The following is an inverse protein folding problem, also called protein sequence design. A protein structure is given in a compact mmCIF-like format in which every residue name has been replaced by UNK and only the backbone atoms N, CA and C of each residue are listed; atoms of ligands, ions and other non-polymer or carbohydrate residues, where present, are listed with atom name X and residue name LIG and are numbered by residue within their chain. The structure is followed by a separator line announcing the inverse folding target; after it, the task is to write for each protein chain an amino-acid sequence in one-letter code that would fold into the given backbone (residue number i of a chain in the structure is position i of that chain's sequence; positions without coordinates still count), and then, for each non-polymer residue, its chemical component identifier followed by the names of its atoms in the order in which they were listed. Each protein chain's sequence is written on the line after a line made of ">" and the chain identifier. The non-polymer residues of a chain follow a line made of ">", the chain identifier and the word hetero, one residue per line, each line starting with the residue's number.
data_IF_321170138014
#
_entry.id   IF_321170138014
#
_cell.length_a   1.000
_cell.length_b   1.000
_cell.length_c   1.000
_cell.angle_alpha   90.00
_cell.angle_beta   90.00
_cell.angle_gamma   90.00
#
_symmetry.space_group_name_H-M   'P 1'
#
loop_
_entity.id
_entity.type
_entity.pdbx_description
1 polymer ?
2 branched ?
3 non-polymer ?
4 non-polymer ?
5 non-polymer ?
6 water ?
#
# COMPACT_ATOMS: atom_id res chain seq x y z
N UNK A 11 -50.68 4.81 20.63
CA UNK A 11 -50.59 3.51 21.27
C UNK A 11 -49.60 2.62 20.53
N UNK A 12 -49.89 2.33 19.27
CA UNK A 12 -48.94 1.62 18.42
C UNK A 12 -47.72 2.51 18.27
N UNK A 13 -47.96 3.82 18.19
CA UNK A 13 -46.88 4.80 18.17
C UNK A 13 -46.17 4.83 19.51
N UNK A 14 -46.94 4.72 20.58
CA UNK A 14 -46.37 4.68 21.93
C UNK A 14 -45.40 3.50 22.09
N UNK A 15 -45.93 2.28 22.10
CA UNK A 15 -45.10 1.09 22.26
C UNK A 15 -44.05 1.00 21.14
N UNK A 16 -44.32 1.67 20.03
CA UNK A 16 -43.40 1.71 18.91
C UNK A 16 -42.17 2.54 19.27
N UNK A 17 -42.40 3.70 19.88
CA UNK A 17 -41.31 4.58 20.31
C UNK A 17 -40.65 4.07 21.59
N UNK A 18 -41.40 3.99 22.68
CA UNK A 18 -40.91 3.44 23.95
C UNK A 18 -40.21 2.11 23.74
N UNK A 19 -40.81 1.24 22.94
CA UNK A 19 -40.21 -0.05 22.63
C UNK A 19 -39.05 0.12 21.67
N UNK A 20 -39.07 1.20 20.90
CA UNK A 20 -38.03 1.45 19.91
C UNK A 20 -36.70 1.91 20.50
N UNK A 21 -36.76 2.87 21.42
CA UNK A 21 -35.54 3.44 22.00
C UNK A 21 -34.71 2.34 22.65
N UNK A 22 -35.37 1.21 22.93
CA UNK A 22 -34.69 0.06 23.52
C UNK A 22 -34.01 -0.76 22.43
N UNK A 23 -34.81 -1.35 21.55
CA UNK A 23 -34.28 -2.17 20.48
C UNK A 23 -33.32 -1.41 19.59
N UNK A 24 -33.78 -0.29 19.04
CA UNK A 24 -32.96 0.52 18.14
C UNK A 24 -31.67 1.02 18.77
N UNK A 25 -31.79 1.95 19.71
CA UNK A 25 -30.62 2.61 20.27
C UNK A 25 -29.85 1.76 21.29
N UNK A 26 -30.57 1.13 22.20
CA UNK A 26 -29.91 0.38 23.27
C UNK A 26 -29.40 -0.98 22.83
N UNK A 27 -30.20 -1.70 22.06
CA UNK A 27 -29.78 -3.02 21.61
C UNK A 27 -28.97 -2.93 20.33
N UNK A 28 -29.60 -2.49 19.25
CA UNK A 28 -28.89 -2.42 17.97
C UNK A 28 -27.68 -1.49 18.01
N UNK A 29 -27.89 -0.26 18.45
CA UNK A 29 -26.83 0.74 18.51
C UNK A 29 -26.09 0.75 19.85
N UNK A 30 -26.42 -0.19 20.72
CA UNK A 30 -25.68 -0.41 21.96
C UNK A 30 -25.38 0.88 22.75
N UNK A 31 -26.41 1.69 22.96
CA UNK A 31 -26.27 2.94 23.69
C UNK A 31 -26.03 2.75 25.18
N UNK A 32 -26.01 1.50 25.63
CA UNK A 32 -25.76 1.21 27.03
C UNK A 32 -24.27 1.03 27.27
N UNK A 33 -23.50 1.27 26.22
CA UNK A 33 -22.08 0.98 26.25
C UNK A 33 -21.20 2.23 26.24
N UNK A 34 -20.17 2.17 27.07
CA UNK A 34 -19.06 3.10 27.00
C UNK A 34 -18.21 2.65 25.82
N UNK A 35 -17.56 3.60 25.15
CA UNK A 35 -16.99 3.31 23.86
C UNK A 35 -15.61 3.94 23.64
N UNK A 36 -14.65 3.12 23.20
CA UNK A 36 -13.29 3.56 22.95
C UNK A 36 -12.91 3.31 21.50
N UNK A 37 -11.87 4.00 21.02
CA UNK A 37 -11.32 3.71 19.71
C UNK A 37 -9.91 3.16 19.88
N UNK A 38 -9.47 2.37 18.91
CA UNK A 38 -8.27 1.55 19.07
C UNK A 38 -6.98 2.36 18.88
N UNK A 39 -5.98 2.06 19.70
CA UNK A 39 -4.62 2.51 19.43
C UNK A 39 -3.83 1.33 18.88
N UNK A 40 -3.18 1.55 17.75
CA UNK A 40 -2.64 0.47 16.96
C UNK A 40 -1.18 0.68 16.57
N UNK A 41 -0.46 -0.40 16.40
CA UNK A 41 0.91 -0.35 15.88
C UNK A 41 1.20 -1.59 15.03
N UNK A 42 1.85 -1.43 13.90
CA UNK A 42 2.15 -2.60 13.09
C UNK A 42 3.58 -2.66 12.59
N UNK A 43 4.11 -3.89 12.51
CA UNK A 43 5.39 -4.12 11.84
C UNK A 43 5.13 -5.24 10.83
N UNK A 44 5.95 -5.29 9.77
CA UNK A 44 5.74 -6.28 8.73
C UNK A 44 7.07 -6.89 8.27
N UNK A 45 7.00 -8.11 7.76
CA UNK A 45 8.20 -8.77 7.23
C UNK A 45 7.76 -9.58 6.03
N UNK A 46 8.45 -9.40 4.91
CA UNK A 46 8.05 -10.09 3.71
C UNK A 46 9.10 -11.16 3.49
N UNK A 47 8.68 -12.30 2.98
CA UNK A 47 9.58 -13.43 2.76
C UNK A 47 9.34 -13.94 1.37
N UNK A 48 10.41 -14.35 0.69
CA UNK A 48 10.24 -14.96 -0.61
C UNK A 48 11.44 -14.66 -1.46
N UNK A 49 11.53 -15.32 -2.62
CA UNK A 49 12.69 -15.14 -3.49
C UNK A 49 12.30 -15.19 -4.93
N UNK A 50 12.75 -14.21 -5.70
CA UNK A 50 12.41 -14.16 -7.11
C UNK A 50 13.65 -14.46 -7.91
N UNK A 51 13.44 -15.07 -9.07
CA UNK A 51 14.54 -15.35 -9.97
C UNK A 51 14.23 -14.58 -11.22
N UNK A 52 15.26 -14.03 -11.85
CA UNK A 52 15.11 -13.25 -13.06
C UNK A 52 16.27 -13.62 -13.96
N UNK A 53 16.01 -13.66 -15.26
CA UNK A 53 17.06 -13.76 -16.25
C UNK A 53 16.76 -12.68 -17.26
N UNK A 54 17.61 -11.65 -17.32
CA UNK A 54 17.32 -10.52 -18.18
C UNK A 54 18.53 -10.22 -19.06
N UNK A 55 18.37 -9.27 -19.97
CA UNK A 55 19.40 -8.99 -20.96
C UNK A 55 20.03 -7.61 -20.81
N UNK A 56 21.26 -7.62 -20.30
CA UNK A 56 21.70 -8.82 -19.59
C UNK A 56 22.34 -8.48 -18.26
N UNK A 57 21.64 -8.76 -17.16
CA UNK A 57 22.29 -8.89 -15.86
C UNK A 57 22.43 -10.38 -15.59
N UNK A 58 21.88 -11.18 -16.51
CA UNK A 58 21.94 -12.62 -16.40
C UNK A 58 20.89 -13.23 -15.50
N UNK A 59 21.27 -14.34 -14.87
CA UNK A 59 20.39 -15.06 -13.94
C UNK A 59 20.70 -14.64 -12.50
N UNK A 60 19.68 -14.12 -11.83
CA UNK A 60 19.86 -13.39 -10.59
C UNK A 60 18.68 -13.67 -9.66
N UNK A 61 18.95 -13.77 -8.36
CA UNK A 61 17.88 -13.81 -7.36
C UNK A 61 17.68 -12.47 -6.67
N UNK A 62 16.44 -12.22 -6.29
CA UNK A 62 16.07 -11.06 -5.52
C UNK A 62 15.44 -11.54 -4.23
N UNK A 63 16.06 -11.19 -3.10
CA UNK A 63 15.48 -11.53 -1.81
C UNK A 63 14.98 -10.27 -1.11
N UNK A 64 14.52 -10.42 0.13
CA UNK A 64 13.84 -9.35 0.86
C UNK A 64 14.65 -8.05 0.87
N UNK A 65 15.97 -8.16 0.93
CA UNK A 65 16.81 -6.97 1.03
C UNK A 65 16.97 -6.31 -0.34
N UNK A 66 16.68 -7.07 -1.39
CA UNK A 66 16.67 -6.57 -2.75
C UNK A 66 15.38 -5.89 -3.15
N UNK A 67 14.25 -6.48 -2.77
CA UNK A 67 12.93 -6.03 -3.24
C UNK A 67 12.04 -5.17 -2.30
N UNK A 68 12.48 -4.94 -1.06
CA UNK A 68 11.69 -4.02 -0.23
C UNK A 68 12.40 -2.67 -0.12
N UNK A 69 11.85 -1.65 -0.80
CA UNK A 69 12.43 -0.31 -0.79
C UNK A 69 11.49 0.70 -0.18
N UNK A 70 11.85 1.27 0.97
CA UNK A 70 13.01 0.94 1.79
C UNK A 70 12.70 -0.25 2.69
N UNK A 71 13.66 -0.67 3.52
CA UNK A 71 13.49 -1.88 4.31
C UNK A 71 12.39 -1.73 5.35
N UNK A 72 12.14 -0.49 5.76
CA UNK A 72 11.33 -0.22 6.95
C UNK A 72 10.42 0.99 6.71
N UNK A 73 9.13 0.81 6.85
CA UNK A 73 8.21 1.97 6.90
C UNK A 73 7.09 1.69 7.87
N UNK A 74 6.53 2.74 8.44
CA UNK A 74 5.58 2.58 9.51
C UNK A 74 4.20 2.46 8.92
N UNK A 75 3.63 1.26 8.99
CA UNK A 75 2.30 1.02 8.46
C UNK A 75 2.16 0.76 6.96
N UNK A 76 3.26 0.48 6.29
CA UNK A 76 3.22 0.08 4.89
C UNK A 76 4.51 -0.60 4.46
N UNK A 77 4.45 -1.29 3.33
CA UNK A 77 5.65 -1.86 2.73
C UNK A 77 5.51 -1.87 1.21
N UNK A 78 6.62 -1.76 0.52
CA UNK A 78 6.60 -1.72 -0.93
C UNK A 78 7.36 -2.90 -1.54
N UNK A 79 6.68 -3.64 -2.39
CA UNK A 79 7.28 -4.82 -2.98
C UNK A 79 7.53 -4.55 -4.45
N UNK A 80 8.77 -4.71 -4.87
CA UNK A 80 9.17 -4.55 -6.26
C UNK A 80 8.58 -5.67 -7.12
N UNK A 81 7.99 -5.30 -8.26
CA UNK A 81 7.36 -6.26 -9.16
C UNK A 81 8.01 -6.25 -10.53
N UNK A 82 8.17 -5.07 -11.11
CA UNK A 82 8.82 -4.93 -12.42
C UNK A 82 9.98 -3.94 -12.37
N UNK A 83 10.89 -3.99 -13.33
CA UNK A 83 12.00 -3.05 -13.36
C UNK A 83 12.49 -2.69 -14.76
N UNK A 84 13.01 -1.47 -14.90
CA UNK A 84 13.87 -1.14 -16.02
C UNK A 84 15.22 -0.68 -15.47
N UNK A 85 16.29 -1.41 -15.81
CA UNK A 85 17.57 -1.21 -15.17
C UNK A 85 18.65 -0.68 -16.12
N UNK A 86 19.27 0.43 -15.74
CA UNK A 86 20.32 1.04 -16.53
C UNK A 86 21.61 0.99 -15.74
N UNK A 87 22.61 0.30 -16.25
CA UNK A 87 23.80 0.03 -15.46
C UNK A 87 25.00 0.75 -16.03
N UNK A 88 25.98 0.93 -15.17
CA UNK A 88 27.24 1.51 -15.58
C UNK A 88 27.11 2.97 -15.97
N UNK A 89 26.25 3.70 -15.26
CA UNK A 89 26.15 5.15 -15.42
C UNK A 89 27.30 5.89 -14.76
N UNK A 90 27.72 6.99 -15.35
CA UNK A 90 28.72 7.88 -14.73
C UNK A 90 28.37 9.29 -15.13
N UNK A 91 28.98 10.28 -14.46
CA UNK A 91 28.72 11.66 -14.84
C UNK A 91 29.55 11.90 -16.08
N UNK A 92 28.87 12.16 -17.18
CA UNK A 92 29.52 12.35 -18.47
C UNK A 92 28.52 12.96 -19.42
N UNK A 93 28.92 13.12 -20.67
CA UNK A 93 28.06 13.74 -21.66
C UNK A 93 27.43 12.68 -22.54
N UNK A 94 26.19 12.88 -22.95
CA UNK A 94 25.61 11.98 -23.95
C UNK A 94 24.44 12.67 -24.63
N UNK A 95 24.04 12.16 -25.80
CA UNK A 95 22.87 12.70 -26.49
C UNK A 95 21.59 12.35 -25.73
N UNK A 96 20.66 13.30 -25.64
CA UNK A 96 19.36 13.02 -25.03
C UNK A 96 18.59 12.02 -25.87
N UNK A 97 17.57 11.40 -25.29
CA UNK A 97 16.71 10.48 -26.04
C UNK A 97 15.83 11.29 -26.99
N UNK A 98 15.67 10.79 -28.22
CA UNK A 98 14.94 11.42 -29.33
C UNK A 98 13.57 11.87 -28.89
N UNK A 99 13.20 13.11 -29.19
CA UNK A 99 11.97 13.69 -28.67
C UNK A 99 11.72 15.06 -29.29
N UNK A 100 10.44 15.43 -29.42
CA UNK A 100 10.17 16.75 -30.01
C UNK A 100 10.97 17.87 -29.33
N UNK A 101 11.14 17.82 -28.02
CA UNK A 101 11.91 18.85 -27.33
C UNK A 101 13.41 18.63 -27.39
N UNK A 102 13.84 17.40 -27.65
CA UNK A 102 15.27 17.10 -27.72
C UNK A 102 15.93 17.03 -29.10
N UNK A 103 15.14 16.96 -30.17
CA UNK A 103 15.76 16.78 -31.48
C UNK A 103 16.31 18.10 -32.00
N UNK A 104 17.35 17.99 -32.83
CA UNK A 104 18.00 19.18 -33.30
C UNK A 104 18.73 18.96 -34.62
N UNK A 105 19.11 20.08 -35.23
CA UNK A 105 19.82 20.11 -36.51
C UNK A 105 21.06 20.96 -36.34
N UNK A 106 20.88 22.16 -35.81
CA UNK A 106 21.95 23.09 -35.58
C UNK A 106 22.35 23.05 -34.09
N UNK A 107 23.62 23.27 -33.79
CA UNK A 107 24.01 23.42 -32.40
C UNK A 107 23.16 24.50 -31.80
N UNK A 108 22.80 25.49 -32.62
CA UNK A 108 22.05 26.64 -32.11
C UNK A 108 20.69 26.24 -31.49
N UNK A 109 20.21 25.05 -31.83
CA UNK A 109 18.99 24.53 -31.23
C UNK A 109 19.16 24.21 -29.75
N UNK A 110 20.40 23.96 -29.33
CA UNK A 110 20.67 23.54 -27.96
C UNK A 110 21.45 24.60 -27.18
N UNK A 111 20.78 25.32 -26.29
CA UNK A 111 21.46 26.37 -25.52
C UNK A 111 22.28 25.82 -24.36
N UNK A 112 23.57 26.13 -24.33
CA UNK A 112 24.40 25.64 -23.24
C UNK A 112 23.79 26.07 -21.92
N UNK A 113 23.84 25.18 -20.93
CA UNK A 113 23.27 25.44 -19.62
C UNK A 113 21.77 25.24 -19.58
N UNK A 114 21.14 25.10 -20.75
CA UNK A 114 19.70 24.93 -20.75
C UNK A 114 19.24 23.70 -19.95
N UNK A 115 18.30 23.93 -19.05
CA UNK A 115 17.87 22.90 -18.15
C UNK A 115 16.37 22.95 -17.93
N UNK A 116 15.67 21.92 -18.36
CA UNK A 116 14.24 21.90 -18.20
C UNK A 116 13.81 20.61 -17.47
N UNK A 117 12.88 20.73 -16.52
CA UNK A 117 12.56 19.64 -15.59
C UNK A 117 12.35 18.28 -16.26
N UNK A 118 11.83 18.28 -17.48
CA UNK A 118 11.54 17.04 -18.18
C UNK A 118 12.68 16.53 -19.10
N UNK A 119 13.84 17.16 -19.05
CA UNK A 119 14.91 16.77 -19.95
C UNK A 119 15.91 15.82 -19.33
N UNK A 120 16.79 15.28 -20.15
CA UNK A 120 17.73 14.26 -19.69
C UNK A 120 18.97 14.78 -18.94
N UNK A 121 19.17 16.08 -18.92
CA UNK A 121 20.33 16.62 -18.23
C UNK A 121 20.53 18.09 -18.50
N UNK A 122 21.76 18.56 -18.32
CA UNK A 122 22.10 19.95 -18.60
C UNK A 122 22.87 20.07 -19.90
N UNK A 123 22.33 20.87 -20.82
CA UNK A 123 22.81 20.93 -22.20
C UNK A 123 24.16 21.63 -22.36
N UNK A 124 24.92 21.18 -23.35
CA UNK A 124 26.30 21.62 -23.54
C UNK A 124 26.61 22.96 -24.28
N UNK A 125 25.70 23.51 -25.09
CA UNK A 125 24.82 22.72 -25.90
C UNK A 125 25.43 22.52 -27.29
N UNK A 126 25.41 21.27 -27.70
CA UNK A 126 25.89 20.91 -29.00
C UNK A 126 24.75 20.09 -29.46
N UNK A 127 24.59 20.00 -30.77
CA UNK A 127 23.63 19.08 -31.33
C UNK A 127 24.47 17.91 -31.82
N UNK A 128 24.24 16.72 -31.30
CA UNK A 128 25.10 15.57 -31.62
C UNK A 128 24.26 14.40 -32.09
N UNK A 129 24.90 13.41 -32.69
CA UNK A 129 24.15 12.25 -33.19
C UNK A 129 23.72 11.36 -32.05
N UNK A 130 22.40 11.15 -31.97
CA UNK A 130 21.84 10.13 -31.10
C UNK A 130 21.92 8.80 -31.85
N UNK A 131 21.76 8.88 -33.16
CA UNK A 131 21.89 7.74 -34.06
C UNK A 131 22.32 8.22 -35.44
N UNK A 132 22.33 7.32 -36.42
CA UNK A 132 22.61 7.71 -37.79
C UNK A 132 21.41 8.44 -38.41
N UNK A 133 20.22 8.09 -37.92
CA UNK A 133 18.96 8.70 -38.36
C UNK A 133 18.65 10.07 -37.70
N UNK A 134 19.11 10.28 -36.46
CA UNK A 134 18.63 11.39 -35.65
C UNK A 134 19.70 12.09 -34.80
N UNK A 135 19.58 13.41 -34.67
CA UNK A 135 20.45 14.19 -33.82
C UNK A 135 19.66 14.71 -32.63
N UNK A 136 20.36 14.96 -31.53
CA UNK A 136 19.75 15.36 -30.28
C UNK A 136 20.70 16.25 -29.49
N UNK A 137 20.15 17.10 -28.63
CA UNK A 137 21.00 17.97 -27.84
C UNK A 137 21.86 17.16 -26.87
N UNK A 138 23.14 17.49 -26.81
CA UNK A 138 24.03 16.86 -25.84
C UNK A 138 23.69 17.34 -24.44
N UNK A 139 23.77 16.45 -23.46
CA UNK A 139 23.61 16.86 -22.07
C UNK A 139 24.70 16.29 -21.20
N UNK A 140 25.04 17.03 -20.16
CA UNK A 140 25.82 16.51 -19.05
C UNK A 140 24.82 15.76 -18.16
N UNK A 141 25.06 14.48 -17.93
CA UNK A 141 24.12 13.66 -17.18
C UNK A 141 24.76 12.43 -16.52
N UNK A 142 23.92 11.55 -15.99
CA UNK A 142 24.38 10.21 -15.73
C UNK A 142 24.15 9.42 -17.03
N UNK A 143 25.24 9.08 -17.69
CA UNK A 143 25.19 8.45 -18.99
C UNK A 143 25.79 7.05 -18.87
N UNK A 144 25.27 6.08 -19.61
CA UNK A 144 24.17 6.16 -20.59
C UNK A 144 22.79 6.49 -19.97
N UNK A 145 21.98 7.23 -20.72
CA UNK A 145 20.61 7.50 -20.29
C UNK A 145 19.79 6.23 -20.30
N UNK A 146 18.70 6.25 -19.54
CA UNK A 146 17.76 5.15 -19.53
C UNK A 146 17.04 5.03 -20.88
N UNK A 147 17.04 3.83 -21.44
CA UNK A 147 16.39 3.62 -22.73
C UNK A 147 14.89 3.84 -22.57
N UNK A 148 14.23 4.28 -23.64
CA UNK A 148 12.79 4.49 -23.57
C UNK A 148 12.00 3.29 -24.09
N UNK A 149 11.32 2.60 -23.17
CA UNK A 149 10.73 1.30 -23.45
C UNK A 149 9.62 1.04 -22.48
N UNK A 150 8.76 0.09 -22.83
CA UNK A 150 7.69 -0.30 -21.94
C UNK A 150 8.24 -1.27 -20.94
N UNK A 151 7.70 -1.25 -19.72
CA UNK A 151 8.17 -2.22 -18.71
C UNK A 151 7.88 -3.66 -19.14
N UNK A 152 8.77 -4.59 -18.80
CA UNK A 152 8.60 -5.98 -19.27
C UNK A 152 7.24 -6.57 -18.92
N UNK A 153 6.58 -7.17 -19.91
CA UNK A 153 5.42 -8.03 -19.69
C UNK A 153 5.64 -9.44 -20.24
N UNK A 154 5.67 -10.45 -19.37
CA UNK A 154 5.40 -10.51 -17.92
C UNK A 154 6.45 -9.74 -17.15
N UNK A 155 6.10 -9.27 -15.95
CA UNK A 155 6.99 -8.45 -15.13
C UNK A 155 8.10 -9.32 -14.59
N UNK A 156 9.29 -8.76 -14.37
CA UNK A 156 10.47 -9.54 -14.02
C UNK A 156 10.31 -10.26 -12.71
N UNK A 157 9.57 -9.62 -11.82
CA UNK A 157 9.34 -10.10 -10.46
C UNK A 157 8.05 -10.89 -10.22
N UNK A 158 7.48 -11.44 -11.28
CA UNK A 158 6.26 -12.25 -11.16
C UNK A 158 6.32 -13.25 -9.99
N UNK A 159 7.49 -13.79 -9.70
CA UNK A 159 7.60 -14.67 -8.55
C UNK A 159 7.00 -14.06 -7.28
N UNK A 160 6.97 -12.73 -7.20
CA UNK A 160 6.49 -12.03 -6.00
C UNK A 160 5.02 -12.30 -5.66
N UNK A 161 4.26 -12.87 -6.59
CA UNK A 161 2.89 -13.27 -6.28
C UNK A 161 2.88 -14.29 -5.16
N UNK A 162 3.97 -15.05 -5.07
CA UNK A 162 4.06 -16.12 -4.09
C UNK A 162 4.74 -15.72 -2.80
N UNK A 163 5.18 -14.47 -2.70
CA UNK A 163 5.79 -13.95 -1.48
C UNK A 163 4.81 -13.95 -0.31
N UNK A 164 5.31 -14.10 0.91
CA UNK A 164 4.45 -13.96 2.07
C UNK A 164 4.86 -12.78 2.94
N UNK A 165 3.88 -12.23 3.65
CA UNK A 165 4.14 -11.15 4.58
C UNK A 165 3.53 -11.45 5.94
N UNK A 166 4.37 -11.46 6.95
CA UNK A 166 3.94 -11.49 8.32
C UNK A 166 3.56 -10.07 8.70
N UNK A 167 2.31 -9.90 9.09
CA UNK A 167 1.82 -8.60 9.56
C UNK A 167 1.53 -8.73 11.04
N UNK A 168 2.37 -8.10 11.86
CA UNK A 168 2.20 -8.15 13.30
C UNK A 168 1.60 -6.84 13.81
N UNK A 169 0.52 -6.96 14.59
CA UNK A 169 -0.25 -5.79 14.97
C UNK A 169 -0.64 -5.75 16.44
N UNK A 170 -0.09 -4.79 17.17
CA UNK A 170 -0.44 -4.57 18.57
C UNK A 170 -1.51 -3.51 18.74
N UNK A 171 -2.44 -3.74 19.65
CA UNK A 171 -3.52 -2.78 19.87
C UNK A 171 -3.81 -2.66 21.34
N UNK A 172 -4.35 -1.51 21.72
CA UNK A 172 -4.79 -1.25 23.07
C UNK A 172 -6.04 -0.38 23.04
N UNK A 173 -6.87 -0.56 24.05
CA UNK A 173 -8.05 0.29 24.28
C UNK A 173 -7.91 0.89 25.67
N UNK A 174 -7.37 2.10 25.75
CA UNK A 174 -6.96 2.69 27.04
C UNK A 174 -8.07 2.75 28.10
N UNK A 175 -9.26 3.23 27.75
CA UNK A 175 -10.35 3.24 28.73
C UNK A 175 -10.48 1.88 29.40
N UNK A 176 -10.39 0.83 28.60
CA UNK A 176 -10.62 -0.51 29.12
C UNK A 176 -9.34 -1.22 29.55
N UNK A 177 -8.21 -0.53 29.49
CA UNK A 177 -6.91 -1.13 29.85
C UNK A 177 -6.72 -2.47 29.15
N UNK A 178 -7.23 -2.56 27.93
CA UNK A 178 -7.28 -3.81 27.18
C UNK A 178 -6.20 -3.88 26.10
N UNK A 179 -5.29 -4.84 26.24
CA UNK A 179 -4.21 -5.04 25.30
C UNK A 179 -4.40 -6.32 24.52
N UNK A 180 -4.11 -6.28 23.22
CA UNK A 180 -4.11 -7.51 22.45
C UNK A 180 -3.22 -7.39 21.23
N UNK A 181 -2.96 -8.53 20.61
CA UNK A 181 -2.05 -8.59 19.48
C UNK A 181 -2.69 -9.52 18.47
N UNK A 182 -2.44 -9.33 17.19
CA UNK A 182 -3.11 -10.15 16.18
C UNK A 182 -2.46 -11.53 16.00
N UNK A 183 -1.43 -11.79 16.80
CA UNK A 183 -0.97 -13.16 16.97
C UNK A 183 -1.81 -13.66 18.13
N UNK A 184 -2.83 -14.47 17.86
CA UNK A 184 -3.77 -14.88 18.91
C UNK A 184 -3.15 -15.83 19.92
N UNK A 185 -3.74 -15.91 21.13
CA UNK A 185 -3.26 -16.80 22.19
C UNK A 185 -3.24 -18.30 21.83
N UNK A 186 -4.11 -18.75 20.93
CA UNK A 186 -4.07 -20.13 20.44
C UNK A 186 -2.97 -20.41 19.41
N UNK A 187 -2.33 -19.34 18.93
CA UNK A 187 -1.18 -19.46 18.03
C UNK A 187 0.08 -19.79 18.83
N UNK A 188 1.08 -20.34 18.16
CA UNK A 188 2.39 -20.58 18.73
C UNK A 188 3.50 -20.45 17.68
N UNK A 189 4.74 -20.58 18.12
CA UNK A 189 5.90 -20.53 17.22
C UNK A 189 5.87 -21.50 16.03
N UNK A 190 5.54 -22.77 16.27
CA UNK A 190 5.53 -23.75 15.19
C UNK A 190 4.60 -23.31 14.08
N UNK A 191 3.40 -22.96 14.53
CA UNK A 191 2.37 -22.62 13.58
C UNK A 191 2.93 -21.57 12.58
N UNK A 192 3.68 -20.61 13.11
CA UNK A 192 4.25 -19.55 12.30
C UNK A 192 5.42 -20.05 11.47
N UNK A 193 5.99 -21.16 11.90
CA UNK A 193 6.99 -21.85 11.12
C UNK A 193 6.42 -22.36 9.78
N UNK A 194 5.11 -22.54 9.74
CA UNK A 194 4.50 -23.13 8.52
C UNK A 194 3.30 -22.41 7.91
N UNK A 195 2.36 -21.97 8.74
CA UNK A 195 1.08 -21.43 8.29
C UNK A 195 1.15 -20.29 7.27
N UNK A 196 0.14 -20.25 6.39
CA UNK A 196 -0.13 -19.09 5.55
C UNK A 196 -1.63 -18.87 5.64
N UNK A 197 -2.03 -17.61 5.78
CA UNK A 197 -3.42 -17.27 6.02
C UNK A 197 -4.35 -17.85 4.98
N UNK A 198 -5.42 -18.47 5.47
CA UNK A 198 -6.48 -18.98 4.63
C UNK A 198 -7.79 -18.79 5.36
N UNK A 199 -8.80 -18.32 4.65
CA UNK A 199 -10.16 -18.22 5.19
C UNK A 199 -10.66 -19.57 5.73
N UNK A 200 -10.36 -20.64 5.00
CA UNK A 200 -10.83 -21.99 5.36
C UNK A 200 -9.97 -22.71 6.41
N UNK A 201 -8.74 -23.09 6.04
CA UNK A 201 -7.87 -23.81 6.95
C UNK A 201 -6.95 -23.04 7.94
N UNK A 202 -6.62 -21.77 7.65
CA UNK A 202 -5.67 -21.03 8.52
C UNK A 202 -6.09 -19.59 8.82
N UNK A 203 -7.25 -19.42 9.44
CA UNK A 203 -7.80 -18.07 9.59
C UNK A 203 -7.04 -17.20 10.60
N UNK A 204 -6.34 -17.83 11.54
CA UNK A 204 -5.56 -17.14 12.58
C UNK A 204 -4.08 -17.05 12.23
N UNK A 205 -3.75 -17.41 10.99
CA UNK A 205 -2.40 -17.17 10.51
C UNK A 205 -2.25 -15.73 10.03
N UNK A 206 -1.44 -14.92 10.72
CA UNK A 206 -1.19 -13.56 10.20
C UNK A 206 0.02 -13.51 9.25
N UNK A 207 0.08 -14.46 8.31
CA UNK A 207 1.10 -14.44 7.29
C UNK A 207 0.39 -14.63 5.98
N UNK A 208 0.35 -13.60 5.16
CA UNK A 208 -0.56 -13.61 4.02
C UNK A 208 0.26 -13.72 2.76
N UNK A 209 -0.27 -14.43 1.77
CA UNK A 209 0.40 -14.54 0.50
C UNK A 209 0.00 -13.32 -0.30
N UNK A 210 0.97 -12.66 -0.95
CA UNK A 210 0.66 -11.42 -1.63
C UNK A 210 -0.39 -11.69 -2.71
N UNK A 211 -0.20 -12.79 -3.45
CA UNK A 211 -1.15 -13.20 -4.46
C UNK A 211 -2.58 -13.24 -3.92
N UNK A 212 -2.75 -13.82 -2.73
CA UNK A 212 -4.06 -13.94 -2.12
C UNK A 212 -4.61 -12.59 -1.71
N UNK A 213 -3.76 -11.74 -1.17
CA UNK A 213 -4.17 -10.36 -0.87
C UNK A 213 -4.78 -9.69 -2.11
N UNK A 214 -4.05 -9.67 -3.23
CA UNK A 214 -4.61 -8.92 -4.35
C UNK A 214 -5.80 -9.66 -4.98
N UNK A 215 -5.73 -10.99 -4.98
CA UNK A 215 -6.79 -11.80 -5.54
C UNK A 215 -8.10 -11.57 -4.80
N UNK A 216 -8.01 -11.59 -3.49
CA UNK A 216 -9.19 -11.39 -2.67
C UNK A 216 -9.78 -10.01 -2.90
N UNK A 217 -8.98 -9.09 -3.41
CA UNK A 217 -9.49 -7.77 -3.73
C UNK A 217 -10.01 -7.81 -5.17
N UNK A 218 -10.09 -9.01 -5.72
CA UNK A 218 -10.55 -9.19 -7.09
C UNK A 218 -9.66 -8.49 -8.10
N UNK A 219 -8.35 -8.69 -7.95
CA UNK A 219 -7.38 -8.13 -8.87
C UNK A 219 -6.42 -9.23 -9.29
N UNK A 220 -5.73 -9.00 -10.41
CA UNK A 220 -4.83 -10.01 -10.93
C UNK A 220 -3.38 -9.57 -10.73
N UNK A 221 -2.69 -10.27 -9.84
CA UNK A 221 -1.34 -9.89 -9.48
C UNK A 221 -0.42 -9.70 -10.69
N UNK A 222 -0.46 -10.62 -11.63
CA UNK A 222 0.47 -10.57 -12.77
C UNK A 222 0.20 -9.37 -13.66
N UNK A 223 -1.06 -8.99 -13.82
CA UNK A 223 -1.41 -7.81 -14.60
C UNK A 223 -0.93 -6.60 -13.82
N UNK A 224 -1.35 -6.54 -12.57
CA UNK A 224 -1.01 -5.43 -11.70
C UNK A 224 0.49 -5.31 -11.43
N UNK A 225 1.24 -6.39 -11.64
CA UNK A 225 2.66 -6.35 -11.34
C UNK A 225 3.47 -5.65 -12.43
N UNK A 226 2.91 -5.56 -13.63
CA UNK A 226 3.62 -4.95 -14.76
C UNK A 226 3.96 -3.47 -14.51
N UNK A 227 2.93 -2.67 -14.24
CA UNK A 227 3.08 -1.25 -13.93
C UNK A 227 3.01 -0.89 -12.44
N UNK A 228 2.77 -1.89 -11.59
CA UNK A 228 2.61 -1.68 -10.16
C UNK A 228 1.26 -1.13 -9.76
N UNK A 229 1.05 -0.92 -8.46
CA UNK A 229 -0.21 -0.39 -7.94
C UNK A 229 -0.19 -0.19 -6.42
N UNK A 230 -1.35 0.11 -5.83
CA UNK A 230 -1.47 0.29 -4.38
C UNK A 230 -2.58 -0.57 -3.75
N UNK A 231 -2.19 -1.39 -2.77
CA UNK A 231 -3.13 -2.29 -2.09
C UNK A 231 -3.32 -1.90 -0.65
N UNK A 232 -4.57 -1.66 -0.28
CA UNK A 232 -4.98 -1.58 1.11
C UNK A 232 -5.21 -2.90 1.81
N UNK A 233 -4.65 -3.01 3.01
CA UNK A 233 -4.92 -4.12 3.91
C UNK A 233 -5.58 -3.53 5.15
N UNK A 234 -6.86 -3.83 5.37
CA UNK A 234 -7.57 -3.27 6.51
C UNK A 234 -7.72 -4.30 7.62
N UNK A 235 -7.36 -3.90 8.84
CA UNK A 235 -7.57 -4.72 10.01
C UNK A 235 -8.55 -4.01 10.94
N UNK A 236 -9.77 -4.53 11.05
CA UNK A 236 -10.80 -3.95 11.92
C UNK A 236 -10.78 -4.72 13.24
N UNK A 237 -10.53 -4.03 14.35
CA UNK A 237 -10.73 -4.67 15.64
C UNK A 237 -11.99 -4.07 16.29
N UNK A 238 -13.11 -4.75 16.17
CA UNK A 238 -14.35 -4.25 16.76
C UNK A 238 -14.76 -5.23 17.82
N UNK A 239 -14.85 -4.74 19.04
CA UNK A 239 -14.94 -5.64 20.17
C UNK A 239 -15.96 -5.18 21.18
N UNK A 240 -16.90 -6.08 21.46
CA UNK A 240 -17.83 -5.90 22.54
C UNK A 240 -17.15 -6.55 23.73
N UNK A 241 -16.70 -5.75 24.69
CA UNK A 241 -15.94 -6.29 25.80
C UNK A 241 -16.85 -6.90 26.86
N UNK A 242 -18.16 -6.81 26.65
CA UNK A 242 -19.11 -7.53 27.49
C UNK A 242 -18.92 -9.02 27.23
N UNK A 243 -18.76 -9.37 25.96
CA UNK A 243 -18.42 -10.74 25.58
C UNK A 243 -17.03 -11.12 26.04
N UNK A 244 -16.71 -12.43 25.98
CA UNK A 244 -15.35 -12.88 26.29
C UNK A 244 -14.28 -12.22 25.44
N UNK A 245 -13.11 -12.02 26.04
CA UNK A 245 -11.98 -11.41 25.37
C UNK A 245 -11.49 -12.27 24.20
N UNK A 246 -12.08 -13.46 24.04
CA UNK A 246 -11.73 -14.38 22.97
C UNK A 246 -12.34 -14.01 21.63
N UNK A 247 -13.53 -13.40 21.62
CA UNK A 247 -13.93 -12.60 20.47
C UNK A 247 -13.06 -11.38 20.68
N UNK A 248 -13.28 -10.32 19.92
CA UNK A 248 -12.27 -9.30 19.87
C UNK A 248 -11.07 -10.00 19.26
N UNK A 249 -11.24 -10.30 17.99
CA UNK A 249 -10.20 -10.78 17.13
C UNK A 249 -10.18 -9.75 16.00
N UNK A 250 -9.04 -9.59 15.34
CA UNK A 250 -8.97 -8.72 14.18
C UNK A 250 -9.70 -9.37 13.02
N UNK A 251 -10.26 -8.57 12.13
CA UNK A 251 -10.86 -9.08 10.91
C UNK A 251 -10.22 -8.33 9.71
N UNK A 252 -9.96 -9.06 8.62
CA UNK A 252 -9.15 -8.56 7.50
C UNK A 252 -9.91 -8.34 6.22
N UNK A 253 -9.84 -7.13 5.66
CA UNK A 253 -10.33 -6.93 4.30
C UNK A 253 -9.21 -6.41 3.43
N UNK A 254 -9.37 -6.56 2.12
CA UNK A 254 -8.31 -6.19 1.19
C UNK A 254 -8.91 -5.41 0.05
N UNK A 255 -8.49 -4.17 -0.12
CA UNK A 255 -9.05 -3.33 -1.17
C UNK A 255 -7.92 -2.84 -2.07
N UNK A 256 -8.16 -2.60 -3.35
CA UNK A 256 -7.17 -1.86 -4.14
C UNK A 256 -7.42 -0.35 -4.03
N UNK A 257 -6.38 0.39 -3.69
CA UNK A 257 -6.47 1.82 -3.40
C UNK A 257 -6.45 2.75 -4.60
N UNK A 258 -5.60 2.43 -5.58
CA UNK A 258 -5.43 3.22 -6.79
C UNK A 258 -6.40 2.77 -7.85
N UNK A 259 -6.18 3.21 -9.09
CA UNK A 259 -7.01 2.77 -10.20
C UNK A 259 -8.46 3.17 -10.03
N UNK A 260 -8.69 4.39 -9.56
CA UNK A 260 -10.03 4.86 -9.24
C UNK A 260 -10.70 5.53 -10.45
N UNK A 261 -10.00 5.51 -11.59
CA UNK A 261 -10.58 5.96 -12.85
C UNK A 261 -10.06 5.11 -14.01
N UNK A 262 -10.42 3.81 -14.00
CA UNK A 262 -9.90 2.78 -14.92
C UNK A 262 -10.15 3.04 -16.41
N UNK A 263 -11.05 3.96 -16.76
CA UNK A 263 -11.25 4.33 -18.16
C UNK A 263 -10.03 5.06 -18.72
N UNK A 264 -9.21 5.64 -17.83
CA UNK A 264 -7.99 6.33 -18.25
C UNK A 264 -6.88 5.36 -18.61
N UNK A 265 -6.10 5.73 -19.62
CA UNK A 265 -4.82 5.07 -19.85
C UNK A 265 -3.75 5.96 -19.23
N UNK A 266 -4.21 7.02 -18.57
CA UNK A 266 -3.34 8.05 -18.05
C UNK A 266 -2.70 7.66 -16.70
N UNK A 267 -1.38 7.65 -16.64
CA UNK A 267 -0.68 7.48 -15.37
C UNK A 267 -1.15 6.25 -14.57
N UNK A 268 -0.92 5.06 -15.13
CA UNK A 268 -1.21 3.78 -14.45
C UNK A 268 -0.18 3.43 -13.37
N UNK A 269 -0.62 2.81 -12.29
CA UNK A 269 0.29 2.12 -11.38
C UNK A 269 1.14 2.92 -10.42
N UNK A 270 2.27 2.34 -10.05
CA UNK A 270 3.19 2.95 -9.11
C UNK A 270 4.61 2.64 -9.55
N UNK A 271 5.43 3.66 -9.70
CA UNK A 271 6.84 3.43 -9.98
C UNK A 271 7.67 4.61 -9.47
N UNK A 272 8.95 4.35 -9.24
CA UNK A 272 9.83 5.40 -8.78
C UNK A 272 11.24 5.01 -9.17
N UNK A 273 12.16 5.95 -9.07
CA UNK A 273 13.52 5.64 -9.49
C UNK A 273 14.43 5.63 -8.29
N UNK A 274 15.45 4.78 -8.29
CA UNK A 274 16.41 4.82 -7.22
C UNK A 274 17.67 4.25 -7.79
N UNK A 275 18.76 4.27 -7.03
CA UNK A 275 20.06 3.93 -7.60
C UNK A 275 20.96 3.20 -6.62
N UNK A 276 21.98 2.54 -7.14
CA UNK A 276 23.00 1.95 -6.32
C UNK A 276 24.32 2.50 -6.80
N UNK A 277 25.05 3.15 -5.89
CA UNK A 277 26.33 3.78 -6.23
C UNK A 277 27.54 2.91 -5.89
N UNK A 278 28.57 2.99 -6.74
CA UNK A 278 29.80 2.22 -6.59
C UNK A 278 30.98 3.11 -6.91
N UNK A 279 32.16 2.75 -6.43
CA UNK A 279 33.38 3.38 -6.96
C UNK A 279 34.15 2.40 -7.84
N UNK A 280 34.63 2.88 -8.98
CA UNK A 280 35.28 2.00 -9.93
C UNK A 280 36.80 2.06 -9.78
N UNK A 281 37.50 1.39 -10.70
CA UNK A 281 38.96 1.31 -10.68
C UNK A 281 39.61 2.67 -10.41
N UNK A 282 39.40 3.59 -11.35
CA UNK A 282 39.89 4.95 -11.24
C UNK A 282 39.44 5.62 -9.95
N UNK A 283 38.41 5.05 -9.31
CA UNK A 283 37.86 5.60 -8.09
C UNK A 283 36.88 6.72 -8.40
N UNK A 284 36.25 6.62 -9.57
CA UNK A 284 35.21 7.54 -9.96
C UNK A 284 33.86 6.83 -9.84
N UNK A 285 32.83 7.55 -9.40
CA UNK A 285 31.51 6.96 -9.19
C UNK A 285 30.89 6.33 -10.46
N UNK A 286 30.26 5.18 -10.28
CA UNK A 286 29.33 4.67 -11.28
C UNK A 286 28.04 4.28 -10.58
N UNK A 287 26.96 4.21 -11.35
CA UNK A 287 25.66 4.14 -10.73
C UNK A 287 24.79 3.15 -11.48
N UNK A 288 23.97 2.40 -10.75
CA UNK A 288 22.92 1.63 -11.39
C UNK A 288 21.61 2.31 -11.08
N UNK A 289 20.89 2.68 -12.13
CA UNK A 289 19.60 3.32 -11.94
C UNK A 289 18.51 2.30 -12.23
N UNK A 290 17.55 2.16 -11.32
CA UNK A 290 16.42 1.31 -11.51
C UNK A 290 15.17 2.16 -11.52
N UNK A 291 14.37 2.02 -12.57
CA UNK A 291 13.01 2.49 -12.49
C UNK A 291 12.27 1.27 -12.00
N UNK A 292 11.86 1.29 -10.74
CA UNK A 292 11.14 0.18 -10.16
C UNK A 292 9.65 0.39 -10.17
N UNK A 293 8.95 -0.70 -10.41
CA UNK A 293 7.50 -0.75 -10.40
C UNK A 293 7.16 -1.79 -9.35
N UNK A 294 6.13 -1.53 -8.55
CA UNK A 294 5.76 -2.48 -7.54
C UNK A 294 4.43 -2.15 -6.89
N UNK A 295 4.06 -2.94 -5.89
CA UNK A 295 2.85 -2.68 -5.15
C UNK A 295 3.20 -2.16 -3.77
N UNK A 296 2.63 -1.01 -3.43
CA UNK A 296 2.68 -0.52 -2.07
C UNK A 296 1.54 -1.20 -1.29
N UNK A 297 1.89 -1.92 -0.25
CA UNK A 297 0.85 -2.46 0.60
C UNK A 297 0.76 -1.58 1.80
N UNK A 298 -0.44 -1.07 2.00
CA UNK A 298 -0.69 -0.07 3.01
C UNK A 298 -1.51 -0.73 4.09
N UNK A 299 -1.05 -0.69 5.33
CA UNK A 299 -1.79 -1.35 6.39
C UNK A 299 -2.56 -0.38 7.24
N UNK A 300 -3.85 -0.62 7.38
CA UNK A 300 -4.77 0.30 8.04
C UNK A 300 -5.54 -0.43 9.14
N UNK A 301 -5.42 0.10 10.35
CA UNK A 301 -6.09 -0.48 11.52
C UNK A 301 -7.17 0.46 12.06
N UNK A 302 -8.39 -0.05 12.18
CA UNK A 302 -9.50 0.69 12.78
C UNK A 302 -10.13 -0.17 13.87
N UNK A 303 -10.83 0.45 14.80
CA UNK A 303 -11.71 -0.31 15.67
C UNK A 303 -12.31 0.47 16.82
N UNK A 304 -13.41 -0.06 17.31
CA UNK A 304 -14.16 0.53 18.39
C UNK A 304 -14.49 -0.56 19.39
N UNK A 305 -14.15 -0.34 20.65
CA UNK A 305 -14.55 -1.26 21.70
C UNK A 305 -15.70 -0.69 22.50
N UNK A 306 -16.76 -1.48 22.69
CA UNK A 306 -17.80 -1.16 23.65
C UNK A 306 -17.61 -1.93 24.95
N UNK A 307 -18.25 -1.43 26.01
CA UNK A 307 -18.36 -2.17 27.28
C UNK A 307 -19.60 -1.68 28.01
N UNK A 308 -20.16 -2.49 28.90
CA UNK A 308 -21.36 -2.02 29.61
C UNK A 308 -21.07 -0.90 30.60
N UNK A 309 -21.87 0.15 30.52
CA UNK A 309 -21.88 1.15 31.58
C UNK A 309 -23.29 1.69 31.83
N UNK A 310 -23.61 1.87 33.10
CA UNK A 310 -24.92 2.36 33.48
C UNK A 310 -25.17 3.77 32.99
N UNK A 311 -24.16 4.63 33.12
CA UNK A 311 -24.31 6.03 32.73
C UNK A 311 -24.91 6.22 31.34
N UNK A 312 -24.22 5.70 30.30
CA UNK A 312 -24.75 5.88 28.95
C UNK A 312 -26.16 5.32 28.85
N UNK A 313 -26.43 4.25 29.60
CA UNK A 313 -27.77 3.67 29.69
C UNK A 313 -28.78 4.71 30.13
N UNK A 314 -28.61 5.18 31.35
CA UNK A 314 -29.47 6.21 31.93
C UNK A 314 -29.65 7.36 30.96
N UNK A 315 -28.55 8.06 30.67
CA UNK A 315 -28.63 9.23 29.80
C UNK A 315 -29.44 8.92 28.54
N UNK A 316 -29.15 7.79 27.91
CA UNK A 316 -29.84 7.43 26.69
C UNK A 316 -31.33 7.15 26.91
N UNK A 317 -31.69 6.80 28.14
CA UNK A 317 -33.09 6.65 28.48
C UNK A 317 -33.75 8.01 28.69
N UNK A 318 -33.06 8.90 29.39
CA UNK A 318 -33.52 10.27 29.57
C UNK A 318 -33.85 10.86 28.22
N UNK A 319 -32.93 10.66 27.26
CA UNK A 319 -33.17 11.10 25.90
C UNK A 319 -34.31 10.32 25.25
N UNK A 320 -34.36 9.02 25.55
CA UNK A 320 -35.35 8.14 24.95
C UNK A 320 -36.79 8.49 25.21
N UNK A 321 -37.11 8.84 26.46
CA UNK A 321 -38.49 9.15 26.85
C UNK A 321 -38.93 10.53 26.35
N UNK A 322 -37.96 11.40 26.11
CA UNK A 322 -38.23 12.72 25.56
C UNK A 322 -39.15 12.63 24.35
N UNK A 323 -38.90 11.64 23.50
CA UNK A 323 -39.76 11.37 22.35
C UNK A 323 -41.04 10.61 22.74
N UNK A 324 -40.88 9.69 23.70
CA UNK A 324 -41.98 8.84 24.16
C UNK A 324 -43.21 9.65 24.59
N UNK A 325 -42.99 10.73 25.33
CA UNK A 325 -44.10 11.56 25.80
C UNK A 325 -44.71 12.46 24.74
N UNK A 326 -43.87 13.11 23.94
CA UNK A 326 -44.34 14.06 22.94
C UNK A 326 -44.79 13.37 21.64
N UNK A 327 -44.77 12.03 21.61
CA UNK A 327 -45.53 11.30 20.60
C UNK A 327 -47.02 11.69 20.72
N UNK A 328 -47.63 11.26 21.82
CA UNK A 328 -49.03 11.58 22.10
C UNK A 328 -49.24 13.04 22.49
N UNK A 329 -48.21 13.67 23.08
CA UNK A 329 -48.30 15.09 23.38
C UNK A 329 -48.31 15.90 22.08
N UNK A 330 -47.54 15.44 21.09
CA UNK A 330 -47.42 16.13 19.82
C UNK A 330 -48.61 15.84 18.92
N UNK A 331 -49.25 14.69 19.13
CA UNK A 331 -50.51 14.39 18.44
C UNK A 331 -51.49 15.54 18.68
N UNK A 332 -51.52 16.03 19.91
CA UNK A 332 -52.34 17.18 20.28
C UNK A 332 -51.69 18.51 19.90
N UNK A 333 -50.35 18.55 19.95
CA UNK A 333 -49.60 19.79 19.81
C UNK A 333 -49.80 20.55 18.49
N UNK A 334 -50.30 19.87 17.47
CA UNK A 334 -50.50 20.50 16.16
C UNK A 334 -51.54 21.61 16.22
X LIG B 1 -0.05 -24.24 18.09
X LIG B 1 -0.54 -25.62 18.57
X LIG B 1 -1.36 -26.41 17.56
X LIG B 1 -2.41 -25.52 16.93
X LIG B 1 -1.76 -24.25 16.41
X LIG B 1 -2.84 -23.38 15.78
X LIG B 1 0.75 -26.68 20.28
X LIG B 1 2.04 -27.32 20.69
X LIG B 1 0.58 -26.44 18.98
X LIG B 1 -2.00 -27.48 18.20
X LIG B 1 -3.00 -26.20 15.84
X LIG B 1 -1.11 -23.56 17.45
X LIG B 1 -3.78 -23.04 16.78
X LIG B 1 -0.09 -26.39 21.13
X LIG B 2 -4.30 -26.67 16.18
X LIG B 2 -5.07 -26.82 14.87
X LIG B 2 -6.41 -27.54 15.01
X LIG B 2 -6.25 -28.83 15.81
X LIG B 2 -5.56 -28.44 17.11
X LIG B 2 -5.43 -29.63 18.05
X LIG B 2 -4.51 -25.33 13.12
X LIG B 2 -5.10 -24.48 12.02
X LIG B 2 -5.25 -25.55 14.19
X LIG B 2 -6.89 -27.77 13.70
X LIG B 2 -7.46 -29.46 16.19
X LIG B 2 -4.28 -27.92 16.84
X LIG B 2 -4.06 -30.00 18.09
X LIG B 2 -3.38 -25.82 13.02
X LIG B 3 -8.38 -29.83 15.15
X LIG B 3 -7.66 -30.22 13.86
X LIG B 3 -8.62 -30.45 12.70
X LIG B 3 -9.42 -31.66 13.23
X LIG B 3 -10.09 -31.37 14.58
X LIG B 3 -10.78 -32.61 15.15
X LIG B 3 -6.94 -31.41 14.11
X LIG B 3 -7.82 -30.73 11.55
X LIG B 3 -10.40 -32.08 12.31
X LIG B 3 -9.17 -30.92 15.57
X LIG B 3 -9.92 -33.23 16.07
X LIG B 4 -8.06 -30.08 10.26
X LIG B 4 -6.84 -29.35 9.66
X LIG B 4 -6.71 -27.90 10.14
X LIG B 4 -7.97 -27.20 9.63
X LIG B 4 -9.28 -27.93 9.97
X LIG B 4 -10.25 -27.56 8.85
X LIG B 4 -7.02 -29.35 8.24
X LIG B 4 -5.58 -27.19 9.61
X LIG B 4 -8.06 -25.92 10.20
X LIG B 4 -9.26 -29.34 10.10
X LIG B 4 -11.43 -26.98 9.40
X LIG B 5 -4.31 -27.55 10.19
X LIG B 5 -3.29 -26.42 10.09
X LIG B 5 -2.82 -26.16 8.67
X LIG B 5 -2.37 -27.45 8.02
X LIG B 5 -3.41 -28.55 8.24
X LIG B 5 -2.89 -29.89 7.74
X LIG B 5 -2.14 -26.73 10.85
X LIG B 5 -1.74 -25.25 8.72
X LIG B 5 -2.19 -27.26 6.63
X LIG B 5 -3.71 -28.69 9.61
X LIG B 5 -3.88 -30.85 8.00
X LIG B 6 -10.49 -34.49 16.49
X LIG B 6 -10.44 -34.74 18.00
X LIG B 6 -11.54 -35.74 18.25
X LIG B 6 -11.36 -36.91 17.29
X LIG B 6 -10.00 -36.81 16.59
X LIG B 6 -9.75 -38.01 15.68
X LIG B 6 -10.71 -33.59 18.76
X LIG B 6 -12.76 -35.09 17.95
X LIG B 6 -11.46 -38.12 17.99
X LIG B 6 -9.94 -35.62 15.82
X LIG B 6 -9.41 -39.14 16.46
X LIG C 1 31.01 0.59 -18.25
X LIG C 1 30.52 -0.52 -19.21
X LIG C 1 31.27 -0.58 -20.53
X LIG C 1 31.48 0.85 -21.03
X LIG C 1 32.30 1.64 -20.04
X LIG C 1 32.56 3.07 -20.48
X LIG C 1 29.42 -2.43 -18.04
X LIG C 1 29.41 -2.61 -16.55
X LIG C 1 30.52 -1.85 -18.56
X LIG C 1 30.54 -1.33 -21.46
X LIG C 1 32.10 0.81 -22.30
X LIG C 1 31.67 1.73 -18.77
X LIG C 1 32.84 3.83 -19.33
X LIG C 1 28.45 -2.82 -18.72
X LIG D 1 8.43 8.76 -16.60
X LIG D 1 9.02 7.50 -17.20
X LIG D 1 8.88 9.09 -15.20
X LIG D 1 8.53 9.95 -17.55
X LIG D 1 6.05 7.19 -16.40
X LIG D 1 6.50 6.35 -15.26
X LIG D 1 6.15 6.64 -17.80
X LIG D 1 6.84 8.60 -16.40
X LIG D 1 3.99 8.40 -14.79
X LIG D 1 5.12 8.45 -13.80
X LIG D 1 2.71 7.68 -14.44
X LIG D 1 4.54 7.75 -16.17
X LIG D 1 3.63 9.89 -15.24
X LIG D 1 2.69 10.16 -16.29
X LIG D 1 3.22 11.27 -17.19
X LIG D 1 3.58 12.41 -16.40
X LIG D 1 4.50 10.82 -17.89
X LIG D 1 4.52 11.32 -19.22
X LIG D 1 5.60 11.47 -17.08
X LIG D 1 6.75 11.78 -17.84
X LIG D 1 4.96 12.73 -16.55
X LIG D 1 5.54 13.09 -15.24
X LIG D 1 5.60 12.28 -14.16
X LIG D 1 6.18 12.92 -13.11
X LIG D 1 6.51 14.16 -13.51
X LIG D 1 7.16 15.35 -12.91
X LIG D 1 7.58 15.35 -11.63
X LIG D 1 7.30 16.44 -13.69
X LIG D 1 6.89 16.48 -14.98
X LIG D 1 6.29 15.43 -15.59
X LIG D 1 6.08 14.27 -14.93
X LIG E 1 3.67 8.40 -9.85
X LIG E 1 4.39 8.58 -11.05
X LIG E 1 3.28 6.93 -9.77
X LIG E 1 4.25 6.21 -9.01
X LIG E 1 3.15 6.38 -11.19
X LIG E 1 2.13 7.12 -11.80
X LIG F 1 8.13 8.26 -21.05
X LIG F 1 7.77 9.41 -20.25
X LIG F 1 8.00 7.02 -20.17
X LIG F 1 9.27 6.66 -19.66
X LIG F 1 7.34 5.86 -20.92
X LIG F 1 7.02 4.84 -19.97
#
# INVERSE_FOLDING_TARGET
>A
GSSKKVGTLNRFTQALVIAYVIGYVCVYNKGYQDTDTVLSSVTTKVKGIALTKTSELGERIWDVADYIIPPQEDGSFFVLTNMIITTNQTQSKCAENPTPASTCTSHRDCKRGFNDARGDGVRTGRCVSYSASVKTCEVLSWCPLEKIVDPPNPPLLADAERFTVLIKNNIRYPKFNFNKRNILPNINSSYLTHCVFSRKTDPDCPIFRLGDIVGEAEEDFQIMAVRGGVMGVQIRWDCDLDMPQSWCVPRYTFRRLDNKDPDNNVAPGYNFRFAKYYKNSDGTETRTLIKGYGIRFDVMVFGQAGKFNIIPTLLNIGAGLALLGLVNVICDWIVLTFMK
>B hetero
1 NAG C1 C2 C3 C4 C5 C6 C7 C8 N2 O3 O4 O5 O6 O7
2 NAG C1 C2 C3 C4 C5 C6 C7 C8 N2 O3 O4 O5 O6 O7
3 BMA C1 C2 C3 C4 C5 C6 O2 O3 O4 O5 O6
4 MAN C1 C2 C3 C4 C5 C6 O2 O3 O4 O5 O6
5 MAN C1 C2 C3 C4 C5 C6 O2 O3 O4 O5 O6
6 MAN C1 C2 C3 C4 C5 C6 O2 O3 O4 O5 O6
>C hetero
1 NAG C1 C2 C3 C4 C5 C6 C7 C8 N2 O3 O4 O5 O6 O7
>D hetero
1 ATP PG O1G O2G O3G PB O1B O2B O3B PA O1A O2A O3A O5' C5' C4' O4' C3' O3' C2' O2' C1' N9 C8 N7 C5 C6 N6 N1 C2 N3 C4
>E hetero
1 GOL C1 O1 C2 O2 C3 O3
>F hetero
1 GOL C1 O1 C2 O2 C3 O3
#
